data_IF_448793535346
#
_entry.id   IF_448793535346
#
_cell.length_a   1.000
_cell.length_b   1.000
_cell.length_c   1.000
_cell.angle_alpha   90.00
_cell.angle_beta   90.00
_cell.angle_gamma   90.00
#
_symmetry.space_group_name_H-M   'P 1'
#
loop_
_entity.id
_entity.type
_entity.pdbx_description
1 polymer ?
#
# COMPACT_ATOMS: atom_id res chain seq x y z
N UNK A 1 -18.25 -26.47 -18.44
CA UNK A 1 -17.62 -25.40 -17.54
C UNK A 1 -16.31 -25.87 -17.21
N UNK A 2 -15.24 -25.33 -17.51
CA UNK A 2 -13.75 -25.41 -16.71
C UNK A 2 -13.82 -24.81 -15.56
N UNK A 3 -13.31 -25.68 -14.55
CA UNK A 3 -12.93 -25.04 -13.11
C UNK A 3 -11.79 -24.55 -13.16
N UNK A 4 -11.04 -23.61 -12.63
CA UNK A 4 -9.44 -22.82 -12.86
C UNK A 4 -9.61 -22.56 -11.46
N UNK A 5 -8.42 -22.61 -10.61
CA UNK A 5 -7.79 -22.94 -9.20
C UNK A 5 -6.31 -21.43 -9.77
N UNK A 6 -6.76 -21.13 -8.78
CA UNK A 6 -5.57 -19.42 -8.50
C UNK A 6 -4.95 -20.20 -7.16
N UNK A 7 -3.85 -20.55 -6.94
CA UNK A 7 -2.74 -20.65 -5.78
C UNK A 7 -1.53 -19.36 -5.67
N UNK A 8 -2.04 -18.80 -4.94
CA UNK A 8 -1.12 -17.53 -3.82
C UNK A 8 0.01 -18.06 -3.46
N UNK A 9 1.67 -17.86 -3.43
CA UNK A 9 2.60 -18.06 -2.29
C UNK A 9 3.44 -17.16 -2.11
N UNK A 10 4.33 -17.24 -0.92
CA UNK A 10 5.08 -15.75 -0.78
C UNK A 10 6.54 -16.37 -1.27
N UNK A 11 6.45 -18.02 -1.79
CA UNK A 11 7.78 -18.58 -1.77
C UNK A 11 7.95 -18.80 -3.20
N UNK A 12 8.87 -18.31 -4.09
CA UNK A 12 8.47 -19.07 -5.58
C UNK A 12 8.99 -20.24 -5.78
N UNK A 13 9.61 -21.12 -5.15
CA UNK A 13 10.05 -22.56 -5.16
C UNK A 13 8.57 -23.45 -5.38
N UNK A 14 7.67 -22.75 -4.03
CA UNK A 14 6.24 -23.33 -4.24
C UNK A 14 5.43 -23.25 -5.35
N UNK A 15 5.66 -22.22 -5.92
CA UNK A 15 4.83 -21.43 -6.71
C UNK A 15 5.36 -22.13 -8.35
N UNK A 16 6.54 -22.59 -8.45
CA UNK A 16 7.19 -22.97 -9.36
C UNK A 16 6.73 -24.64 -9.45
N UNK A 17 7.00 -25.15 -8.31
CA UNK A 17 6.82 -26.52 -8.04
C UNK A 17 5.43 -26.90 -8.42
N UNK A 18 3.97 -26.23 -7.99
CA UNK A 18 2.47 -26.69 -7.85
C UNK A 18 2.26 -26.36 -9.87
N UNK A 19 2.72 -25.82 -10.48
CA UNK A 19 2.85 -25.00 -11.58
C UNK A 19 4.26 -25.39 -12.63
N UNK A 20 5.13 -26.34 -12.64
CA UNK A 20 6.35 -26.42 -13.58
C UNK A 20 6.02 -26.00 -14.73
N UNK A 21 5.26 -26.21 -15.73
CA UNK A 21 5.01 -25.57 -17.17
C UNK A 21 4.69 -24.09 -17.16
N UNK A 22 4.59 -23.34 -16.73
CA UNK A 22 4.33 -21.61 -16.55
C UNK A 22 4.84 -21.31 -14.89
N UNK A 23 5.88 -19.88 -15.63
CA UNK A 23 6.02 -18.87 -15.09
C UNK A 23 5.61 -18.66 -13.83
N UNK A 24 5.56 -18.51 -12.39
CA UNK A 24 4.44 -17.88 -11.38
C UNK A 24 4.49 -16.42 -11.84
N UNK A 25 3.26 -15.89 -11.96
CA UNK A 25 2.65 -14.53 -11.56
C UNK A 25 3.62 -14.03 -10.50
N UNK A 26 4.51 -12.78 -10.72
CA UNK A 26 5.11 -12.24 -9.66
C UNK A 26 4.54 -10.87 -8.88
N UNK A 27 4.01 -10.66 -8.48
CA UNK A 27 3.36 -9.05 -7.78
C UNK A 27 4.52 -8.49 -7.76
N UNK A 28 4.42 -6.90 -8.51
CA UNK A 28 5.06 -6.10 -8.19
C UNK A 28 4.26 -5.35 -7.02
N UNK A 29 5.28 -3.95 -6.56
CA UNK A 29 5.41 -3.26 -6.18
C UNK A 29 3.91 -2.42 -6.74
N UNK A 30 3.51 -1.70 -5.95
CA UNK A 30 2.82 -0.08 -7.20
C UNK A 30 3.67 1.10 -7.01
N UNK A 31 3.44 1.59 -8.21
CA UNK A 31 4.11 2.65 -8.24
C UNK A 31 4.10 4.09 -7.62
N UNK A 32 4.52 5.18 -7.52
CA UNK A 32 4.06 6.06 -6.60
C UNK A 32 2.72 6.71 -6.58
N UNK A 33 2.03 7.04 -8.13
CA UNK A 33 1.39 7.16 -8.70
C UNK A 33 -0.08 6.66 -8.18
N UNK A 34 0.09 5.21 -8.02
CA UNK A 34 -0.69 3.98 -7.93
C UNK A 34 -0.85 4.48 -6.23
N UNK A 35 0.33 4.35 -5.22
CA UNK A 35 0.15 4.65 -4.06
C UNK A 35 -0.35 5.81 -3.71
N UNK A 36 -0.59 7.08 -4.27
CA UNK A 36 -1.35 7.72 -4.42
C UNK A 36 -2.70 7.81 -4.54
N UNK A 37 -3.05 7.14 -5.38
CA UNK A 37 -4.85 7.13 -5.75
C UNK A 37 -4.83 5.95 -5.30
N UNK A 38 -4.55 4.93 -4.38
CA UNK A 38 -5.13 4.43 -3.43
C UNK A 38 -5.26 4.83 -2.40
N UNK A 39 -4.00 5.73 -1.67
CA UNK A 39 -4.43 6.56 -0.20
C UNK A 39 -5.35 7.51 -0.18
N UNK A 40 -5.18 8.02 -1.71
CA UNK A 40 -6.38 9.01 -1.86
C UNK A 40 -8.01 8.09 -1.66
N UNK A 41 -8.21 7.55 -2.35
CA UNK A 41 -9.23 6.30 -2.30
C UNK A 41 -9.90 5.92 -0.82
N UNK A 42 -8.82 5.61 -0.13
CA UNK A 42 -8.49 5.39 1.49
C UNK A 42 -8.71 5.80 2.41
N UNK A 43 -8.54 7.15 2.40
CA UNK A 43 -7.87 7.98 3.60
C UNK A 43 -9.27 9.33 3.55
N UNK A 44 -9.75 9.30 2.09
CA UNK A 44 -10.36 10.57 2.30
C UNK A 44 -11.81 10.51 1.19
N UNK A 45 -12.79 11.19 1.83
CA UNK A 45 -13.39 11.53 0.51
C UNK A 45 -13.59 12.04 -0.66
N UNK A 46 -13.83 11.94 -2.01
CA UNK A 46 -13.43 12.78 -3.08
C UNK A 46 -13.44 14.01 -2.89
N UNK A 47 -14.46 14.62 -2.68
CA UNK A 47 -14.44 15.83 -2.45
C UNK A 47 -13.58 17.10 -1.04
N UNK A 48 -12.44 16.39 -0.28
CA UNK A 48 -12.63 16.54 0.78
C UNK A 48 -10.81 17.05 0.37
N UNK A 49 -10.11 16.58 -0.57
CA UNK A 49 -8.93 16.81 -0.58
C UNK A 49 -8.40 18.02 -1.36
N UNK A 50 -7.86 18.28 -0.12
CA UNK A 50 -7.22 19.68 -0.20
C UNK A 50 -5.56 19.56 -0.74
N UNK A 51 -5.13 20.88 -1.59
CA UNK A 51 -3.49 20.95 -1.50
C UNK A 51 -2.15 20.27 -0.92
N UNK A 52 -3.07 20.82 0.44
CA UNK A 52 -2.40 20.41 1.59
C UNK A 52 -2.09 19.18 2.19
N UNK A 53 -3.55 18.32 2.51
CA UNK A 53 -3.87 17.58 2.14
C UNK A 53 -2.84 16.19 1.29
N UNK A 54 -2.74 16.85 -0.01
CA UNK A 54 -2.18 16.03 -0.75
C UNK A 54 -0.74 15.93 -0.31
N UNK A 55 -0.26 16.96 -0.23
CA UNK A 55 1.23 16.96 0.17
C UNK A 55 2.21 16.15 0.80
N UNK A 56 0.96 15.95 2.32
CA UNK A 56 1.22 15.52 3.73
C UNK A 56 1.41 13.90 2.97
N UNK A 57 0.28 13.51 2.51
CA UNK A 57 -0.28 12.04 1.91
C UNK A 57 1.38 11.93 0.98
N UNK A 58 1.71 12.49 0.07
CA UNK A 58 2.98 12.09 -1.09
C UNK A 58 3.74 11.55 0.14
N UNK A 59 3.76 12.09 1.44
CA UNK A 59 5.31 11.90 1.85
C UNK A 59 4.82 10.61 2.85
N UNK A 60 3.51 10.29 2.80
CA UNK A 60 3.12 8.91 3.42
C UNK A 60 3.40 7.81 3.02
N UNK A 61 3.14 8.02 1.01
CA UNK A 61 2.94 7.07 0.16
C UNK A 61 4.56 7.11 -0.01
N UNK A 62 5.91 7.67 0.30
CA UNK A 62 7.17 7.65 0.01
C UNK A 62 7.37 6.99 0.58
N UNK A 63 7.02 6.56 1.97
CA UNK A 63 7.46 6.01 3.39
C UNK A 63 6.83 4.47 2.97
N UNK A 64 5.96 4.20 2.50
CA UNK A 64 5.28 2.80 2.19
C UNK A 64 5.94 2.26 1.19
N UNK A 65 6.67 2.69 0.45
CA UNK A 65 7.65 2.02 -0.28
C UNK A 65 7.08 0.91 -1.14
N UNK A 66 5.33 1.36 -2.04
CA UNK A 66 5.27 0.68 -2.74
C UNK A 66 3.97 -0.35 -2.14
N UNK A 67 4.23 -0.54 -1.05
CA UNK A 67 3.25 -1.46 -0.57
C UNK A 67 1.73 -1.31 0.14
N UNK A 68 0.54 -2.16 -1.06
CA UNK A 68 -0.91 -1.49 -1.16
C UNK A 68 -1.05 -2.14 -0.03
N UNK A 69 -0.90 -2.86 1.25
CA UNK A 69 -1.27 -3.19 2.61
C UNK A 69 -0.99 -2.08 3.26
N UNK A 70 0.16 -1.69 3.49
CA UNK A 70 0.76 -0.44 4.45
C UNK A 70 -0.47 1.18 4.20
N UNK A 71 -0.36 1.17 3.03
CA UNK A 71 -1.16 2.16 2.09
C UNK A 71 -2.68 2.14 3.10
N UNK A 72 -3.30 0.71 2.57
CA UNK A 72 -4.46 0.79 3.07
C UNK A 72 -5.33 1.05 4.53
N UNK A 73 -4.20 0.38 5.02
CA UNK A 73 -3.69 0.73 6.78
C UNK A 73 -4.01 2.08 7.17
N UNK A 74 -2.82 2.97 6.72
CA UNK A 74 -3.11 3.95 6.37
C UNK A 74 -4.09 4.64 6.21
N UNK A 75 -4.60 4.30 5.49
CA UNK A 75 -5.65 5.21 4.91
C UNK A 75 -7.40 5.27 5.87
N UNK A 76 -7.25 3.89 5.98
CA UNK A 76 -8.28 3.50 7.26
C UNK A 76 -8.19 4.42 8.23
N UNK A 77 -6.53 4.12 8.93
CA UNK A 77 -6.53 5.02 10.02
C UNK A 77 -6.79 6.89 9.90
N UNK A 78 -6.68 6.94 8.84
CA UNK A 78 -6.47 8.59 8.29
C UNK A 78 -8.40 8.93 8.11
N UNK A 79 -9.56 8.04 7.46
CA UNK A 79 -10.24 7.59 7.70
C UNK A 79 -11.02 7.99 8.55
N UNK A 80 -10.85 7.03 9.57
CA UNK A 80 -11.34 7.09 10.92
C UNK A 80 -11.19 8.40 11.77
N UNK A 81 -9.82 9.15 11.80
CA UNK A 81 -10.12 10.13 12.26
C UNK A 81 -9.93 11.37 11.75
N UNK A 82 -10.02 11.51 10.48
CA UNK A 82 -10.58 12.43 10.00
C UNK A 82 -9.39 13.25 9.00
N UNK A 83 -10.03 14.35 8.20
CA UNK A 83 -9.18 15.04 7.56
C UNK A 83 -8.57 16.54 7.79
N UNK A 84 -7.78 16.32 9.30
CA UNK A 84 -7.33 17.53 10.15
C UNK A 84 -5.81 17.35 9.56
N UNK A 85 -5.35 18.87 8.80
CA UNK A 85 -4.25 18.49 8.62
C UNK A 85 -2.95 18.07 9.78
N UNK A 86 -3.38 18.31 10.91
CA UNK A 86 -2.39 17.69 11.84
C UNK A 86 -2.02 16.47 12.07
N UNK A 87 -3.18 15.81 11.97
CA UNK A 87 -3.11 14.46 11.71
C UNK A 87 -2.00 13.77 10.78
N UNK A 88 -2.69 13.76 9.97
CA UNK A 88 -1.74 13.35 8.46
C UNK A 88 -0.43 13.94 8.55
N UNK A 89 0.18 14.79 9.81
CA UNK A 89 1.60 14.95 9.85
C UNK A 89 1.83 13.87 10.70
N UNK A 90 1.23 14.11 11.76
CA UNK A 90 1.72 12.74 12.91
C UNK A 90 1.52 11.20 12.58
N UNK A 91 0.77 10.98 11.43
CA UNK A 91 0.25 9.93 10.70
C UNK A 91 1.85 9.57 10.00
N UNK A 92 2.60 10.37 9.44
CA UNK A 92 3.62 10.14 8.68
C UNK A 92 5.18 10.18 9.45
N UNK A 93 4.84 10.60 10.33
CA UNK A 93 5.83 10.67 11.62
C UNK A 93 6.01 9.14 12.37
N UNK A 94 4.60 8.93 12.55
CA UNK A 94 4.45 7.31 12.89
C UNK A 94 4.84 5.80 12.20
N UNK A 95 4.40 6.03 10.50
CA UNK A 95 4.90 5.52 9.83
C UNK A 95 6.60 5.00 9.47
N UNK A 96 7.07 6.37 9.29
CA UNK A 96 8.28 6.45 9.18
C UNK A 96 9.11 5.50 10.46
N UNK A 97 8.60 5.32 11.34
CA UNK A 97 9.00 4.64 13.15
C UNK A 97 8.90 3.34 12.77
N UNK A 98 8.09 3.08 11.89
CA UNK A 98 7.39 1.56 11.78
C UNK A 98 7.60 0.94 10.38
N UNK A 99 8.09 1.24 9.80
CA UNK A 99 8.66 1.00 8.27
C UNK A 99 10.05 0.58 7.96
N UNK A 100 10.70 1.59 9.38
CA UNK A 100 12.45 1.40 9.16
C UNK A 100 12.85 0.05 9.85
N UNK A 101 12.33 -0.88 10.31
CA UNK A 101 12.42 -1.96 11.11
C UNK A 101 12.71 -3.56 10.26
N UNK A 102 12.32 -3.32 8.73
CA UNK A 102 12.56 -4.80 7.83
C UNK A 102 13.91 -4.54 7.19
N UNK A 103 15.05 -5.53 8.37
CA UNK A 103 16.30 -5.58 7.54
C UNK A 103 16.02 -6.23 6.55
N UNK A 104 17.41 -5.04 5.54
CA UNK A 104 17.64 -5.44 4.28
C UNK A 104 18.49 -7.20 3.89
N UNK A 105 17.54 -8.18 4.15
CA UNK A 105 17.48 -8.82 3.39
C UNK A 105 18.28 -9.03 2.37
#
# INVERSE_FOLDING_TARGET
MYSRILLTSRMLSVAKHANPKRDPHKLRMLSHDENWSLLEKKAVSPEVCSVELKRRGMRIVDQCKGLPLAIVVIGGILLKRGSGSLLWEKVAECVNMHLSFDPKE
#
